data_IF_487532661806
#
_entry.id   IF_487532661806
#
_cell.length_a   1.000
_cell.length_b   1.000
_cell.length_c   1.000
_cell.angle_alpha   90.00
_cell.angle_beta   90.00
_cell.angle_gamma   90.00
#
_symmetry.space_group_name_H-M   'P 1'
#
loop_
_entity.id
_entity.type
_entity.pdbx_description
1 polymer ?
#
# COMPACT_ATOMS: atom_id res chain seq x y z
N UNK A 1 16.10 -9.21 -9.93
CA UNK A 1 14.60 -9.32 -11.10
C UNK A 1 14.23 -8.39 -11.81
N UNK A 2 14.14 -8.31 -13.11
CA UNK A 2 13.17 -6.93 -13.55
C UNK A 2 12.40 -7.33 -13.51
N UNK A 3 11.78 -6.34 -13.09
CA UNK A 3 9.96 -6.15 -12.85
C UNK A 3 9.12 -6.56 -13.87
N UNK A 4 7.70 -6.79 -13.91
CA UNK A 4 6.79 -7.23 -14.97
C UNK A 4 6.70 -6.14 -15.83
N UNK A 5 7.09 -5.83 -17.16
CA UNK A 5 6.74 -4.52 -18.25
C UNK A 5 5.70 -3.84 -17.77
N UNK A 6 5.02 -2.60 -17.42
CA UNK A 6 3.65 -2.07 -17.12
C UNK A 6 3.54 -1.88 -15.93
N UNK A 7 3.80 -3.26 -14.77
CA UNK A 7 3.50 -3.42 -13.80
C UNK A 7 4.79 -2.35 -12.89
N UNK A 8 4.06 -2.36 -11.49
CA UNK A 8 5.24 -1.79 -10.52
C UNK A 8 4.74 -2.30 -8.81
N UNK A 9 5.27 -2.74 -8.41
CA UNK A 9 5.26 -3.11 -6.60
C UNK A 9 4.54 -1.80 -6.00
N UNK A 10 3.49 -2.23 -5.68
CA UNK A 10 2.60 -1.18 -4.74
C UNK A 10 2.44 -1.82 -3.20
N UNK A 11 3.52 -1.02 -2.17
CA UNK A 11 3.16 -1.42 -1.13
C UNK A 11 1.96 -0.57 -0.18
N UNK A 12 1.37 -1.26 0.48
CA UNK A 12 0.56 -0.64 1.18
C UNK A 12 1.19 -0.66 2.84
N UNK A 13 1.12 0.78 3.02
CA UNK A 13 1.99 1.78 3.94
C UNK A 13 3.11 2.43 3.07
N UNK A 14 2.96 3.40 2.56
CA UNK A 14 3.97 4.49 1.98
C UNK A 14 4.98 4.58 3.38
N UNK A 15 6.43 4.03 2.39
CA UNK A 15 7.66 4.24 3.20
C UNK A 15 7.79 5.12 3.76
N UNK A 16 7.89 6.67 3.77
CA UNK A 16 7.83 7.68 4.42
C UNK A 16 7.59 7.91 5.78
N UNK A 17 6.18 7.47 5.94
CA UNK A 17 5.23 8.08 7.16
C UNK A 17 5.13 6.10 8.04
N UNK A 18 5.27 5.38 7.27
CA UNK A 18 5.81 3.70 8.04
C UNK A 18 6.19 3.94 9.09
N UNK A 19 7.53 4.60 8.59
CA UNK A 19 8.78 4.65 9.46
C UNK A 19 8.67 5.05 10.73
N UNK A 20 7.71 6.14 11.02
CA UNK A 20 7.09 6.99 11.87
C UNK A 20 6.24 5.97 12.98
N UNK A 21 5.77 5.19 12.67
CA UNK A 21 5.17 4.36 13.00
C UNK A 21 5.91 2.46 13.69
N UNK A 22 6.39 2.18 12.93
CA UNK A 22 6.95 0.85 13.07
C UNK A 22 8.22 0.98 13.08
N UNK A 23 9.42 0.72 14.18
CA UNK A 23 10.84 1.50 13.94
C UNK A 23 11.72 0.74 13.03
N UNK A 24 11.23 -0.88 13.14
CA UNK A 24 12.01 -1.41 12.30
C UNK A 24 11.45 -1.76 11.10
N UNK A 25 10.81 -0.80 10.48
CA UNK A 25 10.28 -0.96 8.65
C UNK A 25 11.10 -0.92 7.93
N UNK A 26 10.86 -2.14 7.29
CA UNK A 26 12.34 -2.81 6.09
C UNK A 26 11.37 -2.65 4.68
N UNK A 27 11.27 -1.45 3.83
CA UNK A 27 10.62 -1.72 2.41
C UNK A 27 11.04 -2.72 1.61
N UNK A 28 12.10 -3.31 1.88
CA UNK A 28 12.68 -4.20 1.04
C UNK A 28 12.00 -5.99 1.47
N UNK A 29 11.29 -5.71 2.46
CA UNK A 29 10.34 -7.56 2.73
C UNK A 29 9.62 -7.00 2.89
N UNK A 30 8.84 -5.82 3.49
CA UNK A 30 7.05 -5.07 3.51
C UNK A 30 6.38 -5.72 1.94
N UNK A 31 5.49 -6.21 2.54
CA UNK A 31 4.59 -6.98 1.69
C UNK A 31 3.92 -5.86 0.71
N UNK A 32 4.09 -6.35 -0.70
CA UNK A 32 3.46 -5.82 -1.57
C UNK A 32 2.76 -5.80 -3.07
N UNK A 33 2.03 -6.06 -3.99
CA UNK A 33 0.92 -6.26 -5.37
C UNK A 33 1.18 -5.44 -5.91
N UNK A 34 1.53 -6.27 -7.24
CA UNK A 34 1.82 -5.53 -8.91
C UNK A 34 0.49 -5.06 -8.95
N UNK A 35 1.02 -3.88 -9.24
CA UNK A 35 -0.31 -2.99 -10.13
C UNK A 35 0.33 -2.19 -11.08
N UNK A 36 -0.72 -1.81 -12.06
CA UNK A 36 0.09 -1.06 -13.51
C UNK A 36 0.46 0.49 -13.05
N UNK A 37 1.49 0.17 -14.04
CA UNK A 37 2.07 2.40 -13.50
C UNK A 37 0.92 3.35 -13.92
N UNK A 38 -0.09 3.21 -14.64
CA UNK A 38 -0.98 3.69 -14.44
C UNK A 38 -1.92 3.52 -13.07
N UNK A 39 -1.88 4.55 -13.03
CA UNK A 39 -2.66 4.42 -11.62
C UNK A 39 -1.45 4.83 -10.54
N UNK A 40 -0.46 3.99 -10.09
CA UNK A 40 0.63 4.49 -9.65
C UNK A 40 1.63 5.44 -9.58
N UNK A 41 2.34 5.86 -10.69
CA UNK A 41 3.25 6.03 -11.07
C UNK A 41 2.74 7.19 -11.96
N UNK A 42 1.89 7.18 -13.09
CA UNK A 42 1.42 7.84 -14.18
C UNK A 42 0.12 7.79 -13.64
N UNK A 43 -0.58 9.14 -13.53
CA UNK A 43 -1.59 9.92 -13.58
C UNK A 43 -2.84 8.89 -14.59
N UNK A 44 -3.70 7.95 -14.29
CA UNK A 44 -4.75 7.72 -14.67
C UNK A 44 -6.41 7.83 -15.15
N UNK A 45 -7.22 7.62 -15.93
CA UNK A 45 -8.76 8.24 -15.59
C UNK A 45 -9.27 8.43 -13.93
N UNK A 46 -8.58 7.18 -13.78
CA UNK A 46 -9.20 6.90 -12.37
C UNK A 46 -7.96 7.96 -11.10
N UNK A 47 -7.32 8.70 -11.68
CA UNK A 47 -6.16 9.81 -11.16
C UNK A 47 -5.14 8.85 -10.77
N UNK A 48 -4.39 8.95 -9.69
CA UNK A 48 -3.39 8.36 -8.66
C UNK A 48 -3.94 8.50 -7.66
N UNK A 49 -3.28 7.25 -7.20
CA UNK A 49 -2.96 6.89 -5.67
C UNK A 49 -2.45 7.90 -4.67
N UNK A 50 -3.43 8.31 -3.55
CA UNK A 50 -2.34 9.30 -2.92
C UNK A 50 -1.43 9.34 -2.69
N UNK A 51 -0.31 10.31 -2.16
CA UNK A 51 0.87 10.12 -1.69
C UNK A 51 0.94 11.02 -0.03
N UNK A 52 -0.18 11.92 0.11
CA UNK A 52 -0.59 12.70 1.25
C UNK A 52 -0.61 11.57 2.59
N UNK A 53 0.49 12.91 3.30
CA UNK A 53 0.53 12.08 5.05
C UNK A 53 -0.22 13.25 5.83
N UNK A 54 -1.42 13.54 5.46
CA UNK A 54 -1.85 14.99 6.45
C UNK A 54 -3.20 13.77 6.40
N UNK A 55 -3.63 13.70 7.51
CA UNK A 55 -4.14 13.44 8.53
C UNK A 55 -4.16 12.20 9.70
N UNK A 56 -3.03 11.74 8.66
CA UNK A 56 -2.57 10.00 9.37
C UNK A 56 -1.84 9.73 10.46
N UNK A 57 -2.26 9.61 11.76
CA UNK A 57 -1.38 9.68 13.20
C UNK A 57 -1.04 8.16 13.31
N UNK A 58 -1.37 7.32 12.80
CA UNK A 58 -1.45 5.60 13.26
C UNK A 58 -0.99 4.80 11.81
N UNK A 59 -0.24 3.92 11.84
CA UNK A 59 0.37 2.92 10.62
C UNK A 59 -1.45 2.42 10.19
N UNK A 60 -2.20 1.95 11.34
CA UNK A 60 -3.40 1.47 10.84
C UNK A 60 -4.58 2.55 10.19
N UNK A 61 -4.78 3.45 10.20
CA UNK A 61 -5.01 4.64 9.35
C UNK A 61 -4.62 4.90 8.26
N UNK A 62 -3.22 4.89 7.71
CA UNK A 62 -2.51 5.04 7.19
C UNK A 62 -2.91 3.02 5.86
N UNK A 63 -2.28 2.03 6.52
CA UNK A 63 -3.04 1.10 6.25
C UNK A 63 -4.61 1.05 5.16
N UNK A 64 -5.95 1.90 6.19
CA UNK A 64 -7.16 1.94 5.63
C UNK A 64 -6.95 2.45 4.67
N UNK A 65 -6.25 3.77 5.04
CA UNK A 65 -6.44 4.96 3.19
C UNK A 65 -5.72 3.99 2.18
N UNK A 66 -4.34 3.40 2.39
CA UNK A 66 -3.60 3.05 0.81
C UNK A 66 -5.17 1.79 0.34
N UNK A 67 -5.66 0.90 1.05
CA UNK A 67 -6.28 0.05 1.09
C UNK A 67 -7.56 0.58 0.21
N UNK A 68 -8.50 1.40 0.51
CA UNK A 68 -9.51 2.59 0.08
C UNK A 68 -8.76 3.24 -1.34
N UNK A 69 -7.33 3.44 -1.16
CA UNK A 69 -7.18 4.17 -2.85
C UNK A 69 -6.72 3.32 -3.53
N UNK A 70 -6.24 2.29 -3.12
CA UNK A 70 -5.71 0.77 -4.06
C UNK A 70 -7.13 0.52 -4.93
N UNK A 71 -8.44 0.17 -4.12
CA UNK A 71 -9.77 -0.05 -4.14
C UNK A 71 -10.34 0.67 -5.54
N UNK A 72 -10.23 1.61 -5.22
CA UNK A 72 -10.56 3.07 -6.02
C UNK A 72 -9.95 3.41 -7.24
N UNK A 73 -8.54 3.44 -7.35
CA UNK A 73 -8.25 3.64 -8.66
C UNK A 73 -7.96 1.75 -9.58
N UNK A 74 -7.80 0.71 -8.26
CA UNK A 74 -7.63 -0.38 -9.48
C UNK A 74 -8.91 -1.76 -9.26
N UNK A 75 -10.01 -0.89 -9.31
CA UNK A 75 -11.19 -1.70 -9.43
C UNK A 75 -11.21 -3.10 -9.54
N UNK A 76 -10.75 -3.80 -10.33
CA UNK A 76 -10.51 -5.41 -11.22
C UNK A 76 -9.85 -5.97 -10.13
N UNK A 77 -8.99 -5.28 -9.04
CA UNK A 77 -8.12 -6.05 -7.64
C UNK A 77 -9.39 -7.09 -6.93
N UNK A 78 -8.91 -8.30 -6.99
CA UNK A 78 -9.74 -9.39 -6.58
C UNK A 78 -9.85 -9.20 -4.82
N UNK A 79 -10.91 -8.79 -3.89
CA UNK A 79 -11.37 -9.04 -2.57
C UNK A 79 -10.12 -9.84 -2.20
N UNK A 80 -9.92 -10.81 -2.51
CA UNK A 80 -9.22 -11.84 -1.85
C UNK A 80 -7.43 -11.15 -2.14
N UNK A 81 -7.09 -10.77 -3.35
CA UNK A 81 -5.64 -10.23 -2.92
C UNK A 81 -5.28 -8.92 -2.03
N UNK A 82 -6.54 -8.35 -1.73
CA UNK A 82 -6.27 -7.57 -1.04
C UNK A 82 -6.13 -7.76 0.09
N UNK A 83 -7.37 -8.92 0.91
CA UNK A 83 -7.53 -9.33 2.07
C UNK A 83 -6.02 -10.12 2.18
N UNK A 84 -5.50 -10.71 1.54
CA UNK A 84 -4.33 -11.16 1.49
C UNK A 84 -2.87 -10.33 1.85
N UNK A 85 -3.21 -9.35 0.94
CA UNK A 85 -2.11 -8.29 1.24
C UNK A 85 -2.06 -7.60 3.26
N UNK A 86 -3.88 -7.40 3.22
CA UNK A 86 -3.54 -6.76 4.81
C UNK A 86 -2.72 -7.64 5.71
N UNK A 87 -3.30 -8.92 5.51
CA UNK A 87 -2.93 -10.38 6.70
C UNK A 87 -1.51 -10.18 6.46
N UNK A 88 -0.97 -10.40 5.48
CA UNK A 88 0.53 -10.30 5.49
C UNK A 88 1.27 -8.78 6.01
N UNK A 89 0.75 -7.60 5.91
CA UNK A 89 1.13 -6.49 6.33
C UNK A 89 0.65 -6.69 8.41
N UNK A 90 -0.05 -6.92 8.48
CA UNK A 90 -0.36 -7.00 10.20
C UNK A 90 0.22 -8.43 10.40
N UNK A 91 0.61 -9.65 9.57
CA UNK A 91 1.39 -10.62 10.68
C UNK A 91 3.09 -10.04 10.15
N UNK A 92 3.20 -9.30 9.51
CA UNK A 92 5.09 -8.46 9.36
C UNK A 92 5.03 -7.62 10.93
N UNK A 93 3.81 -6.82 10.45
CA UNK A 93 3.77 -5.61 11.43
C UNK A 93 2.78 -5.56 12.35
N UNK A 94 2.95 -5.79 13.28
CA UNK A 94 1.84 -6.10 14.61
C UNK A 94 1.15 -4.86 15.20
N UNK A 95 1.98 -3.78 14.97
CA UNK A 95 1.80 -2.34 15.16
C UNK A 95 0.45 -1.95 14.49
N UNK A 96 0.89 -2.65 13.28
CA UNK A 96 -0.73 -1.95 12.11
C UNK A 96 -2.42 -2.55 12.72
N UNK A 97 -2.23 -3.58 14.27
CA UNK A 97 -3.51 -3.97 15.08
C UNK A 97 -4.18 -2.92 15.49
N UNK A 98 -3.24 -2.13 16.39
CA UNK A 98 -3.11 -0.98 16.92
C UNK A 98 -3.84 -0.22 16.62
N UNK A 99 -4.94 0.97 17.31
CA UNK A 99 -5.11 2.34 17.05
C UNK A 99 -4.13 3.33 17.75
#
# INVERSE_FOLDING_TARGET
>A
MKGVPGLDAHHIGQKAIMKKFIADYDPKVAPAILVPKVGHTIRGPKGIVSRSSKGIENGRQLLARDIMELRRVYPDIPNSQIKKLIELNKKLYPELRRK
#
